data_IF_304915800257
#
_entry.id   IF_304915800257
#
_cell.length_a   1.000
_cell.length_b   1.000
_cell.length_c   1.000
_cell.angle_alpha   90.00
_cell.angle_beta   90.00
_cell.angle_gamma   90.00
#
_symmetry.space_group_name_H-M   'P 1'
#
loop_
_entity.id
_entity.type
_entity.pdbx_description
1 polymer ?
#
# COMPACT_ATOMS: atom_id res chain seq x y z
N UNK A 1 -0.51 -3.39 -14.19
CA UNK A 1 -1.98 -3.08 -14.41
C UNK A 1 -2.40 -2.85 -13.06
N UNK A 2 -3.41 -1.18 -12.63
CA UNK A 2 -3.86 -1.14 -11.26
C UNK A 2 -4.74 -2.22 -10.56
N UNK A 3 -3.52 -3.06 -10.21
CA UNK A 3 -3.99 -4.31 -9.28
C UNK A 3 -5.79 -3.75 -8.03
N UNK A 4 -5.07 -3.01 -7.67
CA UNK A 4 -5.60 -2.67 -6.79
C UNK A 4 -7.16 -2.16 -7.14
N UNK A 5 -7.55 -1.43 -8.62
CA UNK A 5 -8.67 -1.26 -9.03
C UNK A 5 -9.52 -2.45 -9.27
N UNK A 6 -8.94 -3.13 -9.76
CA UNK A 6 -9.52 -4.76 -10.02
C UNK A 6 -9.82 -5.22 -9.03
N UNK A 7 -9.24 -5.17 -8.04
CA UNK A 7 -9.66 -5.79 -6.15
C UNK A 7 -10.86 -4.98 -5.92
N UNK A 8 -10.92 -3.57 -6.40
CA UNK A 8 -12.04 -3.23 -5.72
C UNK A 8 -13.18 -3.14 -6.79
N UNK A 9 -13.48 -3.55 -8.29
CA UNK A 9 -14.30 -3.66 -9.39
C UNK A 9 -14.60 -5.44 -8.76
N UNK A 10 -13.69 -6.12 -8.41
CA UNK A 10 -14.20 -7.50 -7.28
C UNK A 10 -15.03 -7.60 -6.77
N UNK A 11 -14.93 -6.60 -6.10
CA UNK A 11 -15.52 -6.21 -4.09
C UNK A 11 -17.13 -5.24 -5.30
N UNK A 12 -16.69 -4.72 -5.72
CA UNK A 12 -18.23 -3.88 -6.48
C UNK A 12 -19.26 -4.43 -7.10
N UNK A 13 -18.94 -5.70 -7.70
CA UNK A 13 -20.03 -6.75 -8.85
C UNK A 13 -20.80 -7.18 -7.68
N UNK A 14 -20.46 -7.92 -6.76
CA UNK A 14 -21.03 -8.48 -5.61
C UNK A 14 -21.97 -8.01 -4.91
N UNK A 15 -21.80 -6.66 -4.17
CA UNK A 15 -22.70 -5.98 -3.82
C UNK A 15 -23.94 -5.18 -4.55
N UNK A 16 -23.41 -5.12 -5.99
CA UNK A 16 -24.84 -4.89 -6.58
C UNK A 16 -25.66 -5.87 -7.75
N UNK A 17 -25.25 -7.27 -7.10
CA UNK A 17 -25.77 -8.50 -7.95
C UNK A 17 -27.43 -8.12 -7.02
N UNK A 18 -28.19 -8.93 -6.93
CA UNK A 18 -29.76 -9.11 -7.17
C UNK A 18 -29.28 -10.09 -5.56
N UNK A 19 -30.55 -10.12 -4.40
CA UNK A 19 -29.60 -10.68 -3.07
C UNK A 19 -29.37 -12.26 -3.22
N UNK A 20 -29.68 -12.90 -4.16
CA UNK A 20 -30.19 -14.74 -4.25
C UNK A 20 -28.90 -14.56 -5.39
N UNK A 21 -28.41 -14.19 -6.34
CA UNK A 21 -27.14 -14.26 -6.69
C UNK A 21 -26.16 -13.83 -6.00
N UNK A 22 -26.10 -12.98 -4.72
CA UNK A 22 -25.06 -12.52 -4.04
C UNK A 22 -23.97 -13.45 -3.66
N UNK A 23 -24.87 -14.47 -3.16
CA UNK A 23 -23.70 -15.88 -2.42
C UNK A 23 -22.86 -16.36 -3.46
N UNK A 24 -23.61 -16.20 -4.93
CA UNK A 24 -22.85 -17.38 -5.95
C UNK A 24 -21.39 -15.84 -6.37
N UNK A 25 -22.06 -15.15 -6.58
CA UNK A 25 -20.76 -13.98 -7.03
C UNK A 25 -19.89 -13.76 -6.07
N UNK A 26 -20.41 -13.62 -4.93
CA UNK A 26 -19.03 -13.28 -3.68
C UNK A 26 -18.10 -14.13 -3.68
N UNK A 27 -18.62 -15.77 -3.67
CA UNK A 27 -17.93 -16.94 -4.27
C UNK A 27 -16.93 -16.94 -5.32
N UNK A 28 -17.28 -16.36 -6.42
CA UNK A 28 -16.65 -16.80 -7.95
C UNK A 28 -15.30 -15.25 -7.94
N UNK A 29 -16.39 -14.28 -7.25
CA UNK A 29 -15.01 -13.19 -7.41
C UNK A 29 -14.36 -12.93 -6.21
N UNK A 30 -14.36 -13.85 -5.12
CA UNK A 30 -13.36 -14.15 -3.99
C UNK A 30 -12.35 -14.64 -4.68
N UNK A 31 -12.26 -16.24 -5.73
CA UNK A 31 -11.69 -16.84 -5.94
C UNK A 31 -10.76 -16.13 -6.95
N UNK A 32 -11.38 -15.12 -8.07
CA UNK A 32 -10.31 -14.78 -8.58
C UNK A 32 -9.57 -13.37 -7.98
N UNK A 33 -10.13 -12.91 -7.10
CA UNK A 33 -9.64 -12.19 -6.07
C UNK A 33 -7.87 -12.71 -5.31
N UNK A 34 -8.41 -13.91 -5.39
CA UNK A 34 -6.89 -14.45 -4.46
C UNK A 34 -6.43 -15.35 -5.97
N UNK A 35 -6.95 -15.18 -6.75
CA UNK A 35 -5.63 -15.98 -8.00
C UNK A 35 -5.11 -14.73 -8.30
N UNK A 36 -5.51 -13.69 -8.56
CA UNK A 36 -5.03 -12.62 -9.68
C UNK A 36 -4.66 -11.16 -8.65
N UNK A 37 -5.56 -10.34 -8.07
CA UNK A 37 -5.21 -9.61 -7.34
C UNK A 37 -3.80 -9.77 -5.78
N UNK A 38 -4.30 -11.27 -5.24
CA UNK A 38 -3.77 -11.43 -4.08
C UNK A 38 -2.09 -11.99 -4.13
N UNK A 39 -1.51 -12.48 -5.19
CA UNK A 39 -0.27 -12.64 -5.78
C UNK A 39 0.36 -11.83 -6.37
N UNK A 40 -0.44 -10.78 -7.40
CA UNK A 40 0.42 -9.38 -7.78
C UNK A 40 0.78 -8.62 -6.60
N UNK A 41 -0.24 -8.34 -5.88
CA UNK A 41 -0.60 -7.59 -4.67
C UNK A 41 0.76 -8.09 -3.31
N UNK A 42 1.03 -9.13 -3.46
CA UNK A 42 1.94 -10.07 -2.97
C UNK A 42 3.51 -9.78 -3.33
N UNK A 43 3.78 -9.59 -4.56
CA UNK A 43 4.83 -9.24 -5.43
C UNK A 43 5.25 -7.67 -5.29
N UNK A 44 4.51 -6.98 -5.26
CA UNK A 44 4.47 -5.70 -5.47
C UNK A 44 5.05 -4.98 -3.67
N UNK A 45 4.19 -5.84 -3.11
CA UNK A 45 4.68 -5.81 -1.53
C UNK A 45 5.83 -6.99 -1.16
N UNK A 46 6.66 -7.11 -1.84
CA UNK A 46 8.13 -7.78 -1.07
C UNK A 46 9.26 -7.10 -1.43
N UNK A 47 8.96 -6.09 -0.63
CA UNK A 47 9.84 -5.35 -0.56
C UNK A 47 11.30 -5.72 0.85
N UNK A 48 11.63 -7.37 0.47
CA UNK A 48 12.70 -7.84 1.64
C UNK A 48 13.48 -7.06 1.79
N UNK A 49 14.28 -5.88 0.97
CA UNK A 49 15.34 -4.96 1.08
C UNK A 49 14.87 -3.93 2.28
N UNK A 50 13.89 -3.59 2.15
CA UNK A 50 13.68 -2.17 3.41
C UNK A 50 14.55 -2.50 4.95
N UNK A 51 14.54 -3.58 5.10
CA UNK A 51 15.27 -3.72 6.56
C UNK A 51 16.37 -3.47 6.56
N UNK A 52 16.97 -3.43 5.34
CA UNK A 52 18.94 -3.63 5.26
C UNK A 52 19.20 -2.18 4.51
N UNK A 53 18.58 -1.80 4.08
CA UNK A 53 19.17 -0.67 3.05
C UNK A 53 18.41 0.95 4.06
N UNK A 54 19.17 2.24 4.24
CA UNK A 54 18.54 3.19 4.75
C UNK A 54 17.68 4.26 4.04
N UNK A 55 17.95 4.10 2.25
CA UNK A 55 17.05 5.04 1.46
C UNK A 55 17.23 3.37 0.48
N UNK A 56 15.87 3.32 -0.09
CA UNK A 56 15.06 2.55 -0.89
C UNK A 56 16.31 2.21 -2.28
N UNK A 57 16.71 3.21 -2.75
CA UNK A 57 17.92 3.57 -3.83
C UNK A 57 19.21 3.14 -3.33
N UNK A 58 19.69 2.79 -2.12
CA UNK A 58 20.55 2.31 -1.70
C UNK A 58 22.08 3.39 -1.54
N UNK A 59 21.57 4.54 -1.61
CA UNK A 59 22.60 5.48 -1.76
C UNK A 59 22.49 6.35 -0.12
N UNK A 60 23.29 7.76 0.02
CA UNK A 60 23.83 7.78 0.89
C UNK A 60 22.50 9.17 1.84
N UNK A 61 22.04 9.62 0.38
CA UNK A 61 20.47 10.45 0.22
C UNK A 61 19.57 9.82 0.22
N UNK A 62 18.24 10.68 0.38
CA UNK A 62 17.14 10.07 -0.15
C UNK A 62 17.11 10.76 -1.68
N UNK A 63 16.28 9.59 -2.20
CA UNK A 63 16.31 10.08 -3.95
C UNK A 63 14.49 9.93 -4.34
N UNK A 64 14.46 10.90 -5.68
CA UNK A 64 12.67 10.85 -5.98
C UNK A 64 12.50 9.26 -5.60
N UNK A 65 12.98 8.12 -6.32
CA UNK A 65 12.29 7.18 -5.66
C UNK A 65 11.52 6.56 -4.73
N UNK A 66 12.66 7.33 -3.39
CA UNK A 66 12.38 7.05 -2.16
C UNK A 66 11.01 7.63 -2.10
N UNK A 67 10.49 9.06 -2.62
CA UNK A 67 9.70 9.93 -2.47
C UNK A 67 8.67 9.15 -3.20
N UNK A 68 8.45 8.58 -4.50
CA UNK A 68 7.14 7.83 -4.94
C UNK A 68 7.15 6.50 -4.27
N UNK A 69 8.08 6.09 -3.60
CA UNK A 69 7.29 4.58 -2.41
C UNK A 69 7.05 4.42 -1.51
N UNK A 70 7.17 5.77 -0.59
CA UNK A 70 6.77 5.99 0.35
C UNK A 70 5.32 6.42 0.43
N UNK A 71 4.75 7.15 -0.47
CA UNK A 71 3.36 6.83 -0.07
C UNK A 71 2.28 6.17 -0.09
N UNK A 72 2.27 4.76 -1.08
CA UNK A 72 1.86 3.81 -0.59
C UNK A 72 2.63 2.92 0.61
N UNK A 73 3.28 3.00 0.65
CA UNK A 73 3.63 2.39 1.93
C UNK A 73 2.58 2.84 3.29
N UNK A 74 2.39 4.84 3.25
CA UNK A 74 2.10 4.86 4.48
C UNK A 74 0.22 4.44 4.44
N UNK A 75 0.19 4.73 3.14
CA UNK A 75 -0.99 4.09 2.78
C UNK A 75 -1.25 3.03 4.08
N UNK A 76 -0.45 1.72 2.95
CA UNK A 76 -0.36 0.10 4.12
C UNK A 76 0.00 0.42 5.28
N UNK A 77 0.06 1.46 6.18
CA UNK A 77 0.51 1.73 7.20
C UNK A 77 -0.95 2.09 8.00
N UNK A 78 -1.68 2.93 6.80
CA UNK A 78 -2.84 3.99 7.57
C UNK A 78 -4.04 2.43 7.76
N UNK A 79 -4.24 1.37 6.89
CA UNK A 79 -4.66 0.51 6.52
C UNK A 79 -4.37 -0.54 7.46
N UNK A 80 -3.21 -0.74 8.22
CA UNK A 80 -2.95 -1.40 9.26
C UNK A 80 -2.41 -2.94 8.27
N UNK A 81 -2.10 -3.16 7.10
CA UNK A 81 -1.55 -4.09 6.31
C UNK A 81 -0.42 -3.78 6.26
N UNK A 82 0.61 -3.13 6.46
CA UNK A 82 2.00 -2.86 6.58
C UNK A 82 2.63 -3.53 7.45
N UNK A 83 2.76 -4.98 7.09
CA UNK A 83 4.17 -5.32 8.12
C UNK A 83 4.58 -4.72 9.19
N UNK A 84 5.33 -5.34 10.04
CA UNK A 84 6.28 -4.97 11.02
C UNK A 84 7.83 -3.99 10.43
N UNK A 85 8.21 -4.77 9.62
CA UNK A 85 9.25 -3.90 8.62
C UNK A 85 9.04 -2.72 7.98
N UNK A 86 7.69 -2.60 7.36
CA UNK A 86 6.83 -1.72 6.34
C UNK A 86 7.05 -0.22 7.07
N UNK A 87 6.17 -0.81 8.71
CA UNK A 87 5.77 0.34 9.54
C UNK A 87 7.08 0.76 10.48
N UNK A 88 8.10 0.19 10.60
CA UNK A 88 9.52 0.85 11.19
C UNK A 88 10.04 1.50 9.96
N UNK A 89 10.27 1.40 8.46
CA UNK A 89 10.36 2.43 7.62
C UNK A 89 9.98 3.78 7.51
N UNK A 90 8.45 3.31 7.65
CA UNK A 90 7.32 4.77 7.49
C UNK A 90 8.11 5.55 9.00
N UNK A 91 8.18 5.20 9.91
CA UNK A 91 8.51 6.16 11.34
C UNK A 91 9.35 6.35 11.11
N UNK A 92 10.30 5.99 10.38
CA UNK A 92 11.79 6.03 10.28
C UNK A 92 12.01 7.15 9.27
N UNK A 93 11.16 7.44 8.51
CA UNK A 93 11.18 8.47 7.23
C UNK A 93 10.50 9.74 7.59
N UNK A 94 9.21 9.12 8.69
CA UNK A 94 8.80 10.85 8.83
C UNK A 94 9.45 11.02 10.14
N UNK A 95 9.64 10.74 11.23
CA UNK A 95 10.55 11.25 12.01
C UNK A 95 11.67 11.88 11.76
N UNK A 96 12.10 12.09 9.93
CA UNK A 96 13.51 13.01 9.47
C UNK A 96 12.68 14.45 9.52
N UNK A 97 13.91 15.19 10.71
CA UNK A 97 13.32 17.13 10.76
C UNK A 97 12.75 17.49 9.20
N UNK A 98 13.98 17.38 8.20
CA UNK A 98 13.15 17.06 6.80
C UNK A 98 11.85 17.40 6.36
N UNK A 99 11.17 16.13 6.69
CA UNK A 99 10.12 15.55 6.30
C UNK A 99 8.80 16.40 7.20
N UNK A 100 9.17 16.39 8.84
CA UNK A 100 8.59 17.88 9.52
C UNK A 100 8.19 18.95 9.07
N UNK A 101 9.38 19.56 8.43
CA UNK A 101 9.48 20.61 8.12
C UNK A 101 8.26 21.00 6.65
N UNK A 102 8.88 19.71 5.90
CA UNK A 102 7.48 19.65 5.21
C UNK A 102 6.31 19.63 4.96
N UNK A 103 5.99 18.87 5.98
CA UNK A 103 4.26 18.54 6.98
C UNK A 103 4.12 20.38 7.10
N UNK A 104 4.80 21.07 8.14
CA UNK A 104 4.53 22.52 8.62
C UNK A 104 4.27 23.13 7.38
N UNK A 105 4.99 23.14 6.15
CA UNK A 105 4.87 24.22 5.29
C UNK A 105 3.31 23.61 4.00
N UNK A 106 3.18 22.23 4.05
CA UNK A 106 2.46 21.51 3.25
C UNK A 106 0.96 21.48 3.44
N UNK A 107 0.70 21.83 4.70
CA UNK A 107 -0.56 21.58 5.53
C UNK A 107 -0.90 19.82 6.04
N UNK A 108 -2.18 19.74 6.52
CA UNK A 108 -3.30 18.57 7.28
C UNK A 108 -2.58 17.77 5.98
N UNK A 109 -1.68 16.46 5.98
CA UNK A 109 -1.30 15.31 5.66
C UNK A 109 -1.90 13.91 6.11
N UNK A 110 -2.59 12.96 5.69
CA UNK A 110 -3.64 12.15 6.89
C UNK A 110 -2.74 10.81 6.79
N UNK A 111 -1.56 10.57 5.86
CA UNK A 111 -0.89 9.68 6.70
C UNK A 111 0.85 9.82 6.92
N UNK A 112 0.50 11.01 7.95
CA UNK A 112 2.15 11.24 8.84
C UNK A 112 1.68 11.26 9.97
#
# INVERSE_FOLDING_TARGET
MPVLVIGLIFSFVPQNSPWFLRPFMRFMFGQLEKRIVEPEFAKHLELQHLSKVKCIAGGIGPTSADFIKIFPLEGLVHIKTAGKSKSEYVQKVQARPAYKRALERGGDYVYA
#
